data_IF_100928462273
#
_entry.id   IF_100928462273
#
_cell.length_a   1.000
_cell.length_b   1.000
_cell.length_c   1.000
_cell.angle_alpha   90.00
_cell.angle_beta   90.00
_cell.angle_gamma   90.00
#
_symmetry.space_group_name_H-M   'P 1'
#
loop_
_entity.id
_entity.type
_entity.pdbx_description
1 polymer ?
2 non-polymer ?
3 non-polymer ?
4 non-polymer ?
5 water ?
#
# COMPACT_ATOMS: atom_id res chain seq x y z
N UNK A 21 -14.75 -16.10 -10.68
CA UNK A 21 -13.75 -15.72 -11.73
C UNK A 21 -14.32 -15.19 -13.03
N UNK A 22 -15.65 -15.25 -13.27
CA UNK A 22 -16.22 -14.52 -14.40
C UNK A 22 -16.00 -13.02 -14.20
N UNK A 23 -15.70 -12.35 -15.29
CA UNK A 23 -15.49 -10.93 -15.25
C UNK A 23 -16.76 -10.19 -14.88
N UNK A 24 -16.61 -9.10 -14.13
CA UNK A 24 -17.74 -8.26 -13.87
C UNK A 24 -18.27 -7.54 -15.11
N UNK A 25 -19.50 -7.08 -14.98
CA UNK A 25 -20.08 -6.16 -15.94
C UNK A 25 -19.62 -4.74 -15.57
N UNK A 26 -18.60 -4.27 -16.29
CA UNK A 26 -17.96 -2.97 -15.99
C UNK A 26 -18.88 -1.78 -16.22
N UNK A 27 -19.99 -2.02 -16.93
CA UNK A 27 -20.95 -0.96 -17.28
C UNK A 27 -22.15 -0.84 -16.31
N UNK A 28 -22.30 -1.74 -15.35
CA UNK A 28 -23.46 -1.75 -14.47
C UNK A 28 -23.39 -0.65 -13.41
N UNK A 29 -24.56 -0.21 -12.96
CA UNK A 29 -24.62 0.76 -11.84
C UNK A 29 -23.98 0.19 -10.57
N UNK A 30 -24.23 -1.10 -10.33
CA UNK A 30 -23.66 -1.81 -9.19
C UNK A 30 -22.12 -1.75 -9.23
N UNK A 31 -21.54 -2.05 -10.37
CA UNK A 31 -20.08 -2.06 -10.51
C UNK A 31 -19.53 -0.62 -10.37
N UNK A 32 -20.16 0.33 -11.04
CA UNK A 32 -19.66 1.72 -11.01
C UNK A 32 -19.67 2.31 -9.60
N UNK A 33 -20.72 2.02 -8.87
CA UNK A 33 -20.86 2.47 -7.50
C UNK A 33 -19.71 1.96 -6.63
N UNK A 34 -19.44 0.66 -6.71
CA UNK A 34 -18.34 0.08 -5.95
C UNK A 34 -16.99 0.69 -6.43
N UNK A 35 -16.85 0.81 -7.74
CA UNK A 35 -15.64 1.35 -8.31
C UNK A 35 -15.39 2.76 -7.88
N UNK A 36 -16.46 3.56 -7.65
CA UNK A 36 -16.25 4.98 -7.24
C UNK A 36 -15.44 5.09 -5.96
N UNK A 37 -15.68 4.17 -5.04
CA UNK A 37 -14.99 4.11 -3.76
C UNK A 37 -13.62 3.47 -3.86
N UNK A 38 -13.53 2.33 -4.52
CA UNK A 38 -12.26 1.63 -4.64
C UNK A 38 -11.25 2.52 -5.42
N UNK A 39 -11.72 3.08 -6.53
CA UNK A 39 -10.88 3.99 -7.36
C UNK A 39 -10.37 5.18 -6.55
N UNK A 40 -11.25 5.79 -5.76
CA UNK A 40 -10.87 6.90 -4.88
C UNK A 40 -9.81 6.49 -3.87
N UNK A 41 -9.97 5.32 -3.25
CA UNK A 41 -8.95 4.83 -2.32
C UNK A 41 -7.58 4.70 -2.95
N UNK A 42 -7.51 4.14 -4.14
CA UNK A 42 -6.26 3.98 -4.83
C UNK A 42 -5.63 5.37 -5.18
N UNK A 43 -6.44 6.26 -5.70
CA UNK A 43 -5.97 7.60 -6.07
C UNK A 43 -5.40 8.34 -4.83
N UNK A 44 -6.18 8.34 -3.75
CA UNK A 44 -5.70 8.93 -2.48
C UNK A 44 -4.45 8.24 -1.96
N UNK A 45 -4.40 6.91 -2.03
CA UNK A 45 -3.23 6.17 -1.61
C UNK A 45 -1.97 6.57 -2.36
N UNK A 46 -2.07 6.67 -3.67
CA UNK A 46 -0.93 7.11 -4.49
C UNK A 46 -0.47 8.53 -4.12
N UNK A 47 -1.40 9.46 -3.94
CA UNK A 47 -1.05 10.82 -3.51
C UNK A 47 -0.36 10.80 -2.13
N UNK A 48 -0.93 10.04 -1.20
CA UNK A 48 -0.32 9.99 0.15
C UNK A 48 1.08 9.37 0.10
N UNK A 49 1.27 8.37 -0.76
CA UNK A 49 2.57 7.72 -0.94
C UNK A 49 3.59 8.75 -1.44
N UNK A 50 3.23 9.52 -2.48
CA UNK A 50 4.03 10.66 -2.87
C UNK A 50 4.42 11.54 -1.70
N UNK A 51 3.42 11.97 -0.93
CA UNK A 51 3.65 12.87 0.18
C UNK A 51 4.56 12.24 1.24
N UNK A 52 4.38 10.96 1.49
CA UNK A 52 5.13 10.22 2.47
C UNK A 52 6.62 10.07 2.08
N UNK A 53 6.91 9.77 0.81
CA UNK A 53 8.32 9.63 0.41
C UNK A 53 9.03 10.99 0.48
N UNK A 54 8.35 12.04 0.08
CA UNK A 54 8.89 13.40 0.20
C UNK A 54 9.16 13.76 1.68
N UNK A 55 8.21 13.41 2.55
CA UNK A 55 8.36 13.69 3.98
C UNK A 55 9.56 12.91 4.57
N UNK A 56 9.69 11.66 4.16
CA UNK A 56 10.82 10.81 4.60
C UNK A 56 12.17 11.48 4.21
N UNK A 57 12.18 12.23 3.11
CA UNK A 57 13.38 13.02 2.72
C UNK A 57 13.82 14.04 3.77
N UNK A 58 12.87 14.57 4.56
CA UNK A 58 13.25 15.45 5.64
C UNK A 58 13.99 14.68 6.74
N UNK A 59 13.70 13.39 6.91
CA UNK A 59 14.35 12.55 7.91
C UNK A 59 15.68 11.98 7.44
N UNK A 60 15.75 11.76 6.12
CA UNK A 60 16.95 11.19 5.45
C UNK A 60 17.39 12.12 4.33
N UNK A 61 18.02 13.23 4.69
CA UNK A 61 18.38 14.24 3.67
C UNK A 61 19.28 13.71 2.55
N UNK A 62 20.15 12.77 2.89
CA UNK A 62 21.05 12.15 1.92
C UNK A 62 20.34 11.20 0.93
N UNK A 63 19.08 10.85 1.22
CA UNK A 63 18.23 10.01 0.32
C UNK A 63 17.28 10.82 -0.56
N UNK A 64 17.34 12.15 -0.50
CA UNK A 64 16.32 13.03 -1.13
C UNK A 64 16.16 12.74 -2.62
N UNK A 65 17.25 12.52 -3.37
CA UNK A 65 17.08 12.32 -4.83
C UNK A 65 16.43 10.98 -5.14
N UNK A 66 16.73 9.93 -4.40
CA UNK A 66 16.01 8.66 -4.60
C UNK A 66 14.55 8.78 -4.22
N UNK A 67 14.29 9.40 -3.05
CA UNK A 67 12.90 9.55 -2.55
C UNK A 67 12.08 10.39 -3.51
N UNK A 68 12.68 11.41 -4.10
CA UNK A 68 12.01 12.20 -5.13
C UNK A 68 11.62 11.36 -6.35
N UNK A 69 12.50 10.46 -6.72
CA UNK A 69 12.23 9.52 -7.82
C UNK A 69 11.05 8.60 -7.48
N UNK A 70 11.05 8.06 -6.27
CA UNK A 70 9.93 7.18 -5.83
C UNK A 70 8.61 7.99 -5.83
N UNK A 71 8.68 9.22 -5.31
CA UNK A 71 7.54 10.13 -5.22
C UNK A 71 6.96 10.45 -6.59
N UNK A 72 7.84 10.65 -7.58
CA UNK A 72 7.43 10.88 -8.95
C UNK A 72 6.74 9.66 -9.57
N UNK A 74 4.91 7.58 -7.85
CA UNK A 74 3.57 7.55 -7.24
C UNK A 74 2.62 8.48 -7.98
N UNK A 76 2.76 9.29 -11.16
CA UNK A 76 2.41 8.56 -12.38
C UNK A 76 1.34 7.52 -12.08
N UNK A 77 1.50 6.76 -11.00
CA UNK A 77 0.49 5.77 -10.61
C UNK A 77 -0.88 6.50 -10.44
N UNK A 78 -0.86 7.62 -9.72
CA UNK A 78 -2.08 8.38 -9.44
C UNK A 78 -2.75 8.80 -10.73
N UNK A 79 -1.97 9.27 -11.71
CA UNK A 79 -2.55 9.71 -12.99
C UNK A 79 -3.18 8.57 -13.75
N UNK A 80 -2.51 7.41 -13.73
CA UNK A 80 -3.02 6.20 -14.38
C UNK A 80 -4.34 5.71 -13.79
N UNK A 81 -4.40 5.63 -12.46
CA UNK A 81 -5.61 5.16 -11.81
C UNK A 81 -6.77 6.17 -11.92
N UNK A 82 -6.44 7.45 -11.97
CA UNK A 82 -7.44 8.49 -12.21
C UNK A 82 -8.07 8.21 -13.58
N UNK A 83 -7.24 7.90 -14.57
CA UNK A 83 -7.71 7.63 -15.92
C UNK A 83 -8.58 6.34 -15.97
N UNK A 84 -8.35 5.39 -15.07
CA UNK A 84 -9.18 4.16 -14.99
C UNK A 84 -10.64 4.48 -14.62
N UNK A 85 -10.81 5.40 -13.68
CA UNK A 85 -12.10 5.89 -13.26
C UNK A 85 -12.81 6.60 -14.40
N UNK A 86 -12.08 7.51 -15.03
CA UNK A 86 -12.64 8.32 -16.13
C UNK A 86 -13.07 7.40 -17.26
N UNK A 87 -12.24 6.40 -17.54
CA UNK A 87 -12.53 5.43 -18.62
C UNK A 87 -13.84 4.68 -18.42
N UNK A 88 -14.21 4.40 -17.15
CA UNK A 88 -15.47 3.71 -16.83
C UNK A 88 -16.63 4.66 -16.56
N UNK A 89 -16.40 5.97 -16.68
CA UNK A 89 -17.44 6.94 -16.40
C UNK A 89 -17.81 7.05 -14.95
N UNK A 90 -16.82 6.89 -14.08
CA UNK A 90 -17.01 6.92 -12.66
C UNK A 90 -16.36 8.17 -12.05
N UNK A 91 -17.07 8.79 -11.12
CA UNK A 91 -16.53 9.88 -10.32
C UNK A 91 -16.04 9.33 -8.98
N UNK A 92 -14.76 9.51 -8.73
CA UNK A 92 -14.14 9.06 -7.49
C UNK A 92 -14.66 9.76 -6.24
N UNK A 93 -15.05 8.97 -5.24
CA UNK A 93 -15.51 9.45 -3.94
C UNK A 93 -14.31 9.75 -3.03
N UNK A 95 -13.82 11.96 -0.61
CA UNK A 95 -14.03 12.09 0.84
C UNK A 95 -14.03 10.76 1.54
N UNK A 96 -14.70 9.77 0.96
CA UNK A 96 -14.62 8.42 1.46
C UNK A 96 -13.15 7.98 1.61
N UNK A 97 -12.35 8.25 0.56
CA UNK A 97 -10.97 7.79 0.52
C UNK A 97 -10.10 8.44 1.62
N UNK A 98 -10.32 9.73 1.82
CA UNK A 98 -9.52 10.46 2.81
C UNK A 98 -9.84 9.96 4.23
N UNK A 99 -11.10 9.67 4.51
CA UNK A 99 -11.48 9.06 5.78
C UNK A 99 -10.91 7.65 5.96
N UNK A 100 -10.92 6.86 4.89
CA UNK A 100 -10.39 5.52 4.90
C UNK A 100 -8.90 5.47 5.33
N UNK A 101 -8.11 6.43 4.89
CA UNK A 101 -6.67 6.49 5.21
C UNK A 101 -6.36 7.25 6.51
N UNK A 102 -7.37 7.89 7.09
CA UNK A 102 -7.06 8.83 8.19
C UNK A 102 -6.34 8.20 9.37
N UNK A 103 -6.82 7.05 9.87
CA UNK A 103 -6.11 6.46 11.04
C UNK A 103 -4.60 6.13 10.82
N UNK A 104 -4.29 5.60 9.66
CA UNK A 104 -2.93 5.30 9.33
C UNK A 104 -2.11 6.56 8.98
N UNK A 105 -2.73 7.49 8.29
CA UNK A 105 -2.13 8.78 7.99
C UNK A 105 -1.75 9.50 9.30
N UNK A 106 -2.67 9.51 10.28
CA UNK A 106 -2.39 10.16 11.56
C UNK A 106 -1.17 9.54 12.22
N UNK A 107 -1.11 8.20 12.21
CA UNK A 107 0.06 7.50 12.78
C UNK A 107 1.36 7.83 12.06
N UNK A 108 1.31 7.93 10.74
CA UNK A 108 2.49 8.30 9.97
C UNK A 108 2.95 9.72 10.35
N UNK A 109 1.99 10.64 10.42
CA UNK A 109 2.27 12.04 10.82
C UNK A 109 2.86 12.15 12.21
N UNK A 110 2.36 11.34 13.12
CA UNK A 110 2.84 11.36 14.52
C UNK A 110 4.32 10.94 14.54
N UNK A 111 4.62 9.85 13.83
CA UNK A 111 6.02 9.32 13.74
C UNK A 111 6.95 10.32 13.05
N UNK A 112 6.49 10.92 11.97
CA UNK A 112 7.27 11.94 11.23
C UNK A 112 7.67 13.06 12.17
N UNK A 113 6.69 13.55 12.92
CA UNK A 113 6.91 14.64 13.87
C UNK A 113 7.91 14.31 14.95
N UNK A 114 7.98 13.04 15.33
CA UNK A 114 8.93 12.55 16.32
C UNK A 114 10.27 12.10 15.73
N UNK A 115 10.47 12.24 14.41
CA UNK A 115 11.70 11.80 13.76
C UNK A 115 11.93 10.30 13.66
N UNK A 116 10.85 9.53 13.76
CA UNK A 116 10.85 8.05 13.83
C UNK A 116 10.88 7.43 12.45
N UNK A 117 12.02 7.60 11.78
CA UNK A 117 12.24 7.05 10.45
C UNK A 117 11.85 5.58 10.30
N UNK A 118 12.27 4.72 11.25
CA UNK A 118 11.92 3.30 11.09
C UNK A 118 10.40 3.07 11.01
N UNK A 119 9.65 3.78 11.83
CA UNK A 119 8.21 3.64 11.83
C UNK A 119 7.58 4.18 10.53
N UNK A 120 8.00 5.38 10.11
CA UNK A 120 7.56 5.91 8.79
C UNK A 120 7.80 4.90 7.64
N UNK A 121 8.97 4.29 7.65
CA UNK A 121 9.30 3.33 6.61
C UNK A 121 8.48 2.03 6.72
N UNK A 122 8.32 1.53 7.93
CA UNK A 122 7.45 0.37 8.12
C UNK A 122 6.02 0.66 7.61
N UNK A 123 5.46 1.83 7.94
CA UNK A 123 4.13 2.18 7.50
C UNK A 123 4.03 2.26 5.98
N UNK A 124 4.87 3.09 5.38
CA UNK A 124 4.76 3.35 3.92
C UNK A 124 5.38 2.25 3.08
N UNK A 125 6.67 1.97 3.33
CA UNK A 125 7.43 1.12 2.42
C UNK A 125 7.17 -0.40 2.60
N UNK A 126 6.71 -0.81 3.79
CA UNK A 126 6.36 -2.23 4.00
C UNK A 126 4.84 -2.44 3.98
N UNK A 127 4.11 -1.91 4.96
CA UNK A 127 2.67 -2.24 5.10
C UNK A 127 1.86 -1.76 3.91
N UNK A 128 2.01 -0.50 3.54
CA UNK A 128 1.19 0.05 2.47
C UNK A 128 1.61 -0.52 1.10
N UNK A 129 2.89 -0.64 0.85
CA UNK A 129 3.33 -1.25 -0.43
C UNK A 129 2.85 -2.70 -0.53
N UNK A 130 2.89 -3.44 0.56
CA UNK A 130 2.39 -4.83 0.55
C UNK A 130 0.86 -4.88 0.29
N UNK A 131 0.12 -3.96 0.90
CA UNK A 131 -1.33 -3.84 0.70
C UNK A 131 -1.64 -3.54 -0.76
N UNK A 132 -0.88 -2.61 -1.32
CA UNK A 132 -1.08 -2.24 -2.73
C UNK A 132 -0.77 -3.37 -3.69
N UNK A 133 0.41 -3.98 -3.50
CA UNK A 133 0.80 -5.16 -4.26
C UNK A 133 -0.29 -6.21 -4.30
N UNK A 134 -0.80 -6.58 -3.11
CA UNK A 134 -1.84 -7.59 -2.98
C UNK A 134 -3.13 -7.15 -3.72
N UNK A 135 -3.51 -5.92 -3.54
CA UNK A 135 -4.72 -5.38 -4.16
C UNK A 135 -4.61 -5.43 -5.71
N UNK A 136 -3.47 -4.96 -6.18
CA UNK A 136 -3.22 -4.86 -7.64
C UNK A 136 -3.08 -6.26 -8.28
N UNK A 137 -2.38 -7.17 -7.63
CA UNK A 137 -2.29 -8.55 -8.12
C UNK A 137 -3.65 -9.25 -8.13
N UNK A 138 -4.50 -8.93 -7.16
CA UNK A 138 -5.81 -9.56 -7.07
C UNK A 138 -6.78 -8.94 -8.11
N UNK A 139 -6.63 -7.64 -8.34
CA UNK A 139 -7.47 -6.92 -9.33
C UNK A 139 -7.22 -7.30 -10.80
N UNK A 140 -5.95 -7.49 -11.12
CA UNK A 140 -5.56 -7.70 -12.53
C UNK A 140 -6.42 -8.70 -13.30
N UNK A 141 -6.58 -9.94 -12.78
CA UNK A 141 -7.37 -10.91 -13.52
C UNK A 141 -8.84 -10.62 -13.70
N UNK A 142 -9.38 -9.66 -12.93
CA UNK A 142 -10.80 -9.31 -13.03
C UNK A 142 -11.03 -7.86 -13.51
N UNK A 143 -9.97 -7.23 -14.01
CA UNK A 143 -9.98 -5.87 -14.47
C UNK A 143 -10.39 -5.76 -15.95
N UNK A 144 -10.96 -4.61 -16.27
CA UNK A 144 -11.24 -4.23 -17.64
C UNK A 144 -9.96 -4.03 -18.45
N UNK A 145 -10.06 -4.15 -19.79
CA UNK A 145 -8.79 -4.14 -20.56
C UNK A 145 -7.91 -2.85 -20.42
N UNK A 146 -8.52 -1.68 -20.25
CA UNK A 146 -7.79 -0.43 -20.08
C UNK A 146 -7.06 -0.42 -18.75
N UNK A 147 -7.80 -0.73 -17.69
CA UNK A 147 -7.24 -0.73 -16.35
C UNK A 147 -6.22 -1.83 -16.19
N UNK A 148 -6.40 -2.95 -16.90
CA UNK A 148 -5.48 -4.07 -16.73
C UNK A 148 -4.04 -3.69 -17.11
N UNK A 149 -3.90 -3.03 -18.27
CA UNK A 149 -2.60 -2.55 -18.72
C UNK A 149 -2.02 -1.53 -17.75
N UNK A 150 -2.83 -0.59 -17.23
CA UNK A 150 -2.28 0.38 -16.28
C UNK A 150 -1.78 -0.32 -15.04
N UNK A 151 -2.59 -1.23 -14.48
CA UNK A 151 -2.24 -1.93 -13.28
C UNK A 151 -0.97 -2.81 -13.47
N UNK A 152 -0.92 -3.53 -14.58
CA UNK A 152 0.30 -4.31 -14.92
C UNK A 152 1.57 -3.43 -14.97
N UNK A 153 1.50 -2.21 -15.50
CA UNK A 153 2.60 -1.25 -15.34
C UNK A 153 3.07 -0.97 -13.91
N UNK A 154 2.14 -0.78 -13.00
CA UNK A 154 2.41 -0.36 -11.64
C UNK A 154 3.05 -1.41 -10.69
N UNK A 155 2.70 -2.68 -10.88
CA UNK A 155 3.09 -3.72 -9.91
C UNK A 155 4.64 -3.86 -9.81
N UNK A 156 5.35 -3.77 -10.91
CA UNK A 156 6.83 -3.73 -10.84
C UNK A 156 7.38 -2.63 -9.92
N UNK A 157 6.78 -1.45 -9.99
CA UNK A 157 7.24 -0.33 -9.16
C UNK A 157 7.02 -0.59 -7.66
N UNK A 158 5.96 -1.32 -7.30
CA UNK A 158 5.67 -1.66 -5.89
C UNK A 158 6.85 -2.43 -5.31
N UNK A 159 7.34 -3.40 -6.09
CA UNK A 159 8.51 -4.19 -5.65
C UNK A 159 9.73 -3.29 -5.46
N UNK A 160 9.90 -2.29 -6.33
CA UNK A 160 10.99 -1.30 -6.13
C UNK A 160 10.85 -0.58 -4.79
N UNK A 161 9.63 -0.20 -4.49
CA UNK A 161 9.36 0.56 -3.23
C UNK A 161 9.55 -0.32 -2.01
N UNK A 162 8.96 -1.51 -2.03
CA UNK A 162 9.23 -2.50 -0.99
C UNK A 162 10.73 -2.75 -0.78
N UNK A 163 11.44 -2.95 -1.90
CA UNK A 163 12.91 -3.16 -1.84
C UNK A 163 13.67 -1.98 -1.20
N UNK A 164 13.21 -0.76 -1.48
CA UNK A 164 13.85 0.42 -0.88
C UNK A 164 13.69 0.36 0.64
N UNK A 165 12.46 0.07 1.12
CA UNK A 165 12.23 0.03 2.57
C UNK A 165 13.02 -1.09 3.22
N UNK A 166 12.95 -2.26 2.59
CA UNK A 166 13.67 -3.44 3.02
C UNK A 166 15.14 -3.11 3.21
N UNK A 167 15.76 -2.44 2.24
CA UNK A 167 17.21 -2.21 2.28
C UNK A 167 17.61 -1.30 3.46
N UNK A 168 16.87 -0.22 3.67
CA UNK A 168 17.21 0.68 4.77
C UNK A 168 17.03 0.02 6.15
N UNK A 169 15.92 -0.70 6.28
CA UNK A 169 15.58 -1.38 7.58
C UNK A 169 16.58 -2.54 7.85
N UNK A 170 16.98 -3.23 6.79
CA UNK A 170 18.01 -4.29 6.88
C UNK A 170 19.32 -3.72 7.41
N UNK A 171 19.73 -2.59 6.84
CA UNK A 171 20.99 -1.99 7.21
C UNK A 171 20.97 -1.45 8.63
N UNK A 172 19.81 -1.00 9.10
CA UNK A 172 19.63 -0.37 10.43
C UNK A 172 18.93 -1.23 11.50
N UNK A 173 18.76 -2.52 11.24
CA UNK A 173 17.87 -3.34 12.07
C UNK A 173 18.26 -3.34 13.54
N UNK A 174 19.55 -3.45 13.79
CA UNK A 174 20.01 -3.57 15.14
C UNK A 174 19.77 -2.33 16.01
N UNK A 175 19.56 -1.17 15.43
CA UNK A 175 19.23 0.03 16.20
C UNK A 175 17.73 0.25 16.36
N UNK A 176 16.95 -0.45 15.55
CA UNK A 176 15.51 -0.18 15.53
C UNK A 176 14.55 -1.34 15.72
N UNK A 177 15.05 -2.50 16.14
CA UNK A 177 14.21 -3.68 16.37
C UNK A 177 12.96 -3.37 17.16
N UNK A 178 13.15 -2.82 18.35
CA UNK A 178 12.03 -2.57 19.26
C UNK A 178 11.00 -1.59 18.69
N UNK A 179 11.48 -0.56 18.02
CA UNK A 179 10.58 0.41 17.42
C UNK A 179 9.73 -0.27 16.34
N UNK A 180 10.37 -1.11 15.54
CA UNK A 180 9.65 -1.84 14.48
C UNK A 180 8.61 -2.78 15.05
N UNK A 181 8.93 -3.45 16.15
CA UNK A 181 7.90 -4.30 16.81
C UNK A 181 6.70 -3.46 17.29
N UNK A 182 6.97 -2.27 17.85
CA UNK A 182 5.92 -1.33 18.24
C UNK A 182 5.10 -0.83 17.03
N UNK A 183 5.81 -0.39 15.99
CA UNK A 183 5.17 0.11 14.77
C UNK A 183 4.26 -0.95 14.15
N UNK A 184 4.72 -2.20 14.14
CA UNK A 184 3.89 -3.28 13.67
C UNK A 184 2.63 -3.51 14.54
N UNK A 185 2.85 -3.53 15.86
CA UNK A 185 1.76 -3.71 16.82
C UNK A 185 0.62 -2.70 16.60
N UNK A 186 1.00 -1.44 16.37
CA UNK A 186 0.04 -0.35 16.24
C UNK A 186 -0.62 -0.27 14.88
N UNK A 187 0.12 -0.60 13.83
CA UNK A 187 -0.32 -0.30 12.45
C UNK A 187 -0.81 -1.51 11.68
N UNK A 188 -0.27 -2.70 11.98
CA UNK A 188 -0.82 -3.89 11.27
C UNK A 188 -2.38 -4.05 11.43
N UNK A 189 -2.94 -3.86 12.65
CA UNK A 189 -4.40 -3.89 12.84
C UNK A 189 -5.15 -2.89 11.99
N UNK A 190 -4.54 -1.75 11.69
CA UNK A 190 -5.16 -0.77 10.81
C UNK A 190 -5.28 -1.25 9.37
N UNK A 191 -4.28 -1.96 8.89
CA UNK A 191 -4.38 -2.63 7.57
C UNK A 191 -5.51 -3.64 7.58
N UNK A 192 -5.56 -4.47 8.63
CA UNK A 192 -6.69 -5.43 8.80
C UNK A 192 -8.04 -4.73 8.74
N UNK A 193 -8.16 -3.61 9.43
CA UNK A 193 -9.40 -2.87 9.44
C UNK A 193 -9.77 -2.32 8.06
N UNK A 195 -8.82 -3.65 5.20
CA UNK A 195 -9.23 -4.85 4.40
C UNK A 195 -10.71 -5.15 4.72
N UNK A 196 -11.07 -5.16 6.00
CA UNK A 196 -12.45 -5.41 6.38
C UNK A 196 -13.38 -4.39 5.75
N UNK A 197 -12.97 -3.12 5.75
CA UNK A 197 -13.78 -2.04 5.24
C UNK A 197 -13.94 -2.05 3.71
N UNK A 198 -12.94 -2.53 2.97
CA UNK A 198 -12.97 -2.52 1.52
C UNK A 198 -13.60 -3.80 0.93
N UNK A 199 -13.80 -4.83 1.76
CA UNK A 199 -14.05 -6.19 1.22
C UNK A 199 -15.38 -6.25 0.46
N UNK A 200 -16.40 -5.54 0.91
CA UNK A 200 -17.66 -5.61 0.20
C UNK A 200 -17.60 -5.04 -1.21
N UNK A 201 -17.04 -3.84 -1.32
CA UNK A 201 -16.83 -3.26 -2.63
C UNK A 201 -15.86 -4.12 -3.49
N UNK A 202 -14.79 -4.64 -2.87
CA UNK A 202 -13.86 -5.48 -3.61
C UNK A 202 -14.58 -6.73 -4.16
N UNK A 203 -15.51 -7.26 -3.37
CA UNK A 203 -16.30 -8.43 -3.86
C UNK A 203 -17.17 -8.09 -5.10
N UNK A 204 -17.79 -6.93 -5.10
CA UNK A 204 -18.46 -6.41 -6.31
C UNK A 204 -17.51 -6.41 -7.51
N UNK A 205 -16.25 -6.01 -7.28
CA UNK A 205 -15.20 -6.07 -8.31
C UNK A 205 -14.67 -7.48 -8.64
N UNK A 206 -15.29 -8.52 -8.05
CA UNK A 206 -14.94 -9.94 -8.22
C UNK A 206 -13.59 -10.29 -7.62
N UNK A 208 -11.72 -11.72 -4.23
CA UNK A 208 -11.88 -12.52 -3.00
C UNK A 208 -11.02 -11.93 -1.87
N UNK A 209 -11.67 -11.58 -0.76
CA UNK A 209 -10.97 -11.06 0.42
C UNK A 209 -9.87 -12.03 0.87
N UNK A 210 -10.12 -13.34 0.77
CA UNK A 210 -9.09 -14.32 1.19
C UNK A 210 -7.83 -14.25 0.34
N UNK A 211 -7.99 -13.96 -0.96
CA UNK A 211 -6.84 -13.70 -1.84
C UNK A 211 -6.05 -12.45 -1.46
N UNK A 212 -6.78 -11.40 -1.12
CA UNK A 212 -6.16 -10.13 -0.68
C UNK A 212 -5.35 -10.35 0.60
N UNK A 213 -5.93 -11.08 1.54
CA UNK A 213 -5.23 -11.32 2.79
C UNK A 213 -3.98 -12.16 2.57
N UNK A 214 -4.10 -13.25 1.83
CA UNK A 214 -2.97 -14.14 1.57
C UNK A 214 -1.80 -13.40 0.92
N UNK A 215 -2.09 -12.64 -0.14
CA UNK A 215 -1.06 -12.01 -0.89
C UNK A 215 -0.37 -10.93 -0.04
N UNK A 216 -1.15 -10.22 0.77
CA UNK A 216 -0.63 -9.17 1.65
C UNK A 216 0.35 -9.82 2.67
N UNK A 217 -0.11 -10.88 3.32
CA UNK A 217 0.72 -11.51 4.37
C UNK A 217 1.98 -12.09 3.78
N UNK A 218 1.90 -12.72 2.61
CA UNK A 218 3.10 -13.26 1.95
C UNK A 218 4.10 -12.11 1.63
N UNK A 219 3.64 -11.02 1.01
CA UNK A 219 4.50 -9.91 0.73
C UNK A 219 5.13 -9.33 1.97
N UNK A 220 4.33 -9.13 3.02
CA UNK A 220 4.84 -8.54 4.24
C UNK A 220 5.82 -9.47 4.94
N UNK A 221 5.47 -10.75 5.06
CA UNK A 221 6.41 -11.72 5.64
C UNK A 221 7.72 -11.80 4.88
N UNK A 222 7.67 -11.78 3.56
CA UNK A 222 8.88 -11.79 2.76
C UNK A 222 9.76 -10.56 2.98
N UNK A 223 9.14 -9.39 3.17
CA UNK A 223 9.87 -8.17 3.47
C UNK A 223 10.54 -8.30 4.83
N UNK A 224 9.78 -8.76 5.84
CA UNK A 224 10.34 -8.96 7.19
C UNK A 224 11.53 -9.94 7.19
N UNK A 225 11.40 -11.03 6.42
CA UNK A 225 12.49 -12.01 6.26
C UNK A 225 13.73 -11.32 5.70
N UNK A 226 13.57 -10.59 4.59
CA UNK A 226 14.68 -9.87 3.97
C UNK A 226 15.37 -8.92 4.95
N UNK A 227 14.59 -8.24 5.78
CA UNK A 227 15.10 -7.28 6.73
C UNK A 227 15.95 -7.97 7.81
N UNK A 228 15.60 -9.21 8.15
CA UNK A 228 16.40 -10.00 9.09
C UNK A 228 15.64 -10.61 10.26
N UNK A 229 14.31 -10.50 10.27
CA UNK A 229 13.52 -11.12 11.32
C UNK A 229 13.45 -12.64 11.10
N UNK A 230 13.52 -13.42 12.17
CA UNK A 230 13.35 -14.87 12.05
C UNK A 230 11.88 -15.32 12.07
N UNK A 231 11.68 -16.62 11.87
CA UNK A 231 10.32 -17.19 11.77
C UNK A 231 9.49 -16.92 13.00
N UNK A 232 10.08 -17.12 14.17
CA UNK A 232 9.34 -16.86 15.41
C UNK A 232 8.92 -15.38 15.53
N UNK A 233 9.87 -14.48 15.23
CA UNK A 233 9.60 -13.04 15.29
C UNK A 233 8.50 -12.65 14.35
N UNK A 234 8.52 -13.16 13.12
CA UNK A 234 7.51 -12.83 12.15
C UNK A 234 6.13 -13.38 12.56
N UNK A 235 6.12 -14.58 13.12
CA UNK A 235 4.87 -15.18 13.55
C UNK A 235 4.24 -14.38 14.65
N UNK A 236 5.05 -13.99 15.60
CA UNK A 236 4.60 -13.12 16.68
C UNK A 236 4.08 -11.76 16.12
N UNK A 238 2.95 -11.16 12.83
CA UNK A 238 1.73 -11.32 12.00
C UNK A 238 0.52 -11.53 12.88
N UNK A 239 0.73 -12.13 14.04
CA UNK A 239 -0.32 -12.36 14.99
C UNK A 239 -0.91 -11.06 15.54
N UNK A 240 -0.18 -9.94 15.43
CA UNK A 240 -0.59 -8.68 16.13
C UNK A 240 -1.91 -8.21 15.55
N UNK A 241 -2.09 -8.58 14.27
CA UNK A 241 -3.28 -8.29 13.51
C UNK A 241 -4.54 -8.56 14.34
N UNK A 242 -4.36 -9.35 15.42
CA UNK A 242 -5.41 -9.74 16.37
C UNK A 242 -6.38 -8.64 16.71
#
# INVERSE_FOLDING_TARGET
GXPTLEXPVAAVLDSTVGSSEALPDFTSDRYKDAYSRINAIVIEGEQEAHDNYIAIGTLLPDHVEELKRLAKXEXRHKKGFTACGKNLGVEADXDFAREFFAPLRDNFQTALGQGKTPTCLLIQALLIEAFAISAYHTYIPVSDPFARKITEGVVKDEYTHLNYGEAWLKANLESCREELLEANRENLPLIRRXLDQVAGDAAVLQXDKEDLIEDFLIAYQESLTEIGFNTREITRXAAAALVS
#
